data_IF_241906661454
#
_entry.id   IF_241906661454
#
_cell.length_a   1.000
_cell.length_b   1.000
_cell.length_c   1.000
_cell.angle_alpha   90.00
_cell.angle_beta   90.00
_cell.angle_gamma   90.00
#
_symmetry.space_group_name_H-M   'P 1'
#
loop_
_entity.id
_entity.type
_entity.pdbx_description
1 polymer ?
#
# COMPACT_ATOMS: atom_id res chain seq x y z
N UNK A 1 48.75 6.78 0.31
CA UNK A 1 47.54 5.65 0.67
C UNK A 1 46.67 6.04 1.97
N UNK A 2 45.40 6.36 1.57
CA UNK A 2 44.83 6.42 3.11
C UNK A 2 44.69 5.24 3.87
N UNK A 3 44.97 5.15 5.11
CA UNK A 3 44.97 3.94 6.23
C UNK A 3 43.18 4.21 6.86
N UNK A 4 42.65 3.38 7.06
CA UNK A 4 41.31 3.52 7.83
C UNK A 4 41.17 2.19 8.74
N UNK A 5 40.93 2.46 10.04
CA UNK A 5 41.02 1.72 10.76
C UNK A 5 38.97 1.24 11.37
N UNK A 6 38.56 0.08 11.63
CA UNK A 6 37.17 -0.57 12.15
C UNK A 6 37.72 -1.38 13.49
N UNK A 7 36.74 -1.37 13.90
CA UNK A 7 36.76 -1.85 15.85
C UNK A 7 35.49 -1.96 15.73
N UNK A 8 35.21 -3.95 16.09
CA UNK A 8 33.84 -3.84 16.16
C UNK A 8 33.74 -4.66 17.51
N UNK A 9 33.11 -4.13 18.14
CA UNK A 9 32.83 -4.79 19.84
C UNK A 9 31.30 -5.33 19.81
N UNK A 10 30.88 -6.56 19.98
CA UNK A 10 30.06 -6.96 20.02
C UNK A 10 28.91 -6.65 21.16
N UNK A 11 29.89 -6.28 22.45
CA UNK A 11 29.14 -5.71 23.79
C UNK A 11 28.48 -4.41 24.04
N UNK A 12 28.23 -3.88 22.48
CA UNK A 12 28.63 -2.32 22.25
C UNK A 12 27.30 -1.86 21.31
N UNK A 13 25.83 -2.26 21.93
CA UNK A 13 25.27 -2.65 21.03
C UNK A 13 24.14 -1.18 20.82
N UNK A 14 23.82 -0.63 20.07
CA UNK A 14 23.01 0.51 19.45
C UNK A 14 21.23 0.28 19.80
N UNK A 15 21.29 -0.86 18.70
CA UNK A 15 19.43 -1.09 19.56
C UNK A 15 19.33 -2.69 18.51
N UNK A 16 17.93 -2.82 18.88
CA UNK A 16 17.98 -4.18 17.79
C UNK A 16 17.52 -3.47 16.35
N UNK A 17 17.61 -4.29 15.41
CA UNK A 17 17.27 -3.86 13.68
C UNK A 17 16.03 -4.18 13.50
N UNK A 18 14.93 -3.41 13.32
CA UNK A 18 13.40 -3.59 12.93
C UNK A 18 13.34 -3.96 11.17
N UNK A 19 13.18 -5.18 11.30
CA UNK A 19 13.13 -6.08 10.27
C UNK A 19 12.59 -4.80 9.10
N UNK A 20 11.47 -4.06 9.50
CA UNK A 20 10.90 -3.63 8.29
C UNK A 20 11.53 -2.78 7.64
N UNK A 21 12.57 -2.18 7.78
CA UNK A 21 13.96 -1.26 6.99
C UNK A 21 14.26 -2.31 5.78
N UNK A 22 14.02 -3.53 5.54
CA UNK A 22 13.98 -4.36 4.30
C UNK A 22 13.20 -4.59 3.54
N UNK A 23 11.87 -3.20 3.40
CA UNK A 23 10.53 -3.60 2.87
C UNK A 23 10.87 -2.85 1.43
N UNK A 24 9.38 -3.36 0.71
CA UNK A 24 9.74 -2.70 -0.64
C UNK A 24 8.87 -2.30 -1.12
N UNK A 25 8.24 -2.03 -2.29
CA UNK A 25 7.51 -1.20 -3.06
C UNK A 25 6.67 -1.53 -4.03
N UNK A 26 5.51 -1.98 -4.54
CA UNK A 26 5.18 -2.15 -5.97
C UNK A 26 3.79 -1.03 -5.98
N UNK A 27 4.34 -0.43 -7.14
CA UNK A 27 2.31 0.65 -7.53
C UNK A 27 2.75 0.25 -9.03
N UNK A 28 0.96 0.41 -9.56
CA UNK A 28 0.34 0.14 -10.30
C UNK A 28 1.04 1.22 -11.42
N UNK A 29 2.38 1.28 -11.82
CA UNK A 29 3.75 1.66 -12.89
C UNK A 29 3.53 0.69 -13.88
N UNK A 30 3.69 1.21 -14.97
CA UNK A 30 4.54 0.43 -16.33
C UNK A 30 4.36 -1.14 -16.30
N UNK A 31 5.20 -1.87 -15.81
CA UNK A 31 4.96 -3.20 -15.75
C UNK A 31 5.13 -3.81 -14.35
N UNK A 32 5.27 -3.34 -13.40
CA UNK A 32 5.04 -3.45 -12.01
C UNK A 32 4.31 -5.19 -11.70
N UNK A 33 3.13 -4.21 -11.65
CA UNK A 33 1.60 -5.35 -11.76
C UNK A 33 1.79 -6.39 -12.89
N UNK A 34 1.26 -5.83 -13.80
CA UNK A 34 0.79 -6.35 -14.70
C UNK A 34 2.00 -6.58 -15.94
N UNK A 35 2.33 -8.01 -15.97
CA UNK A 35 3.88 -8.50 -16.67
C UNK A 35 4.88 -8.72 -15.82
N UNK A 36 4.48 -7.91 -14.76
CA UNK A 36 5.60 -8.36 -13.49
C UNK A 36 5.42 -9.52 -12.82
N UNK A 37 4.20 -9.23 -11.46
CA UNK A 37 4.10 -9.86 -10.55
C UNK A 37 3.05 -10.81 -11.08
N UNK A 38 2.02 -10.21 -11.88
CA UNK A 38 0.67 -10.78 -12.49
C UNK A 38 0.58 -10.29 -13.73
N UNK A 39 0.49 -11.97 -14.38
CA UNK A 39 -0.09 -12.06 -15.78
C UNK A 39 -0.77 -13.56 -15.76
N UNK A 40 -1.83 -13.08 -15.62
CA UNK A 40 -2.91 -14.89 -15.98
C UNK A 40 -2.32 -14.81 -17.83
N UNK A 41 -2.85 -16.77 -17.49
CA UNK A 41 -2.21 -17.00 -18.52
C UNK A 41 -1.14 -17.05 -19.20
N UNK A 42 -0.17 -16.61 -18.61
CA UNK A 42 1.84 -16.87 -18.69
C UNK A 42 1.80 -18.28 -18.14
N UNK A 43 2.60 -19.05 -18.92
CA UNK A 43 3.14 -20.41 -18.54
C UNK A 43 3.68 -20.32 -17.35
N UNK A 44 4.36 -19.16 -16.70
CA UNK A 44 5.60 -19.21 -15.84
C UNK A 44 4.31 -18.86 -14.41
N UNK A 45 3.00 -18.78 -14.40
CA UNK A 45 1.67 -17.89 -13.87
C UNK A 45 1.53 -19.12 -13.58
N UNK A 46 0.99 -19.15 -12.02
CA UNK A 46 -0.19 -19.98 -10.83
C UNK A 46 -1.77 -19.83 -11.46
N UNK A 47 -2.25 -20.51 -11.23
CA UNK A 47 -3.88 -20.44 -11.07
C UNK A 47 -4.35 -18.85 -10.66
N UNK A 48 -4.02 -18.42 -10.09
CA UNK A 48 -4.27 -16.63 -9.00
C UNK A 48 -3.75 -15.68 -10.18
N UNK A 49 -2.72 -16.12 -11.14
CA UNK A 49 -2.27 -15.44 -12.22
C UNK A 49 -0.20 -14.75 -11.56
N UNK A 50 -0.26 -15.18 -10.55
CA UNK A 50 1.01 -14.75 -10.09
C UNK A 50 2.15 -15.63 -10.68
N UNK A 51 2.68 -14.61 -11.21
CA UNK A 51 4.61 -15.38 -11.91
C UNK A 51 4.96 -15.98 -11.05
N UNK A 52 5.28 -16.98 -10.51
CA UNK A 52 6.02 -18.17 -9.87
C UNK A 52 7.15 -18.16 -9.41
N UNK A 53 7.68 -17.40 -10.25
CA UNK A 53 9.50 -17.01 -10.46
C UNK A 53 9.77 -15.85 -9.97
N UNK A 54 8.59 -15.09 -10.15
CA UNK A 54 8.55 -13.64 -9.25
C UNK A 54 8.89 -13.86 -7.93
N UNK A 55 7.45 -14.37 -7.67
CA UNK A 55 7.49 -14.86 -6.41
C UNK A 55 8.12 -15.66 -5.52
N UNK A 56 8.75 -16.15 -5.97
CA UNK A 56 10.03 -17.59 -5.47
C UNK A 56 11.47 -16.33 -5.36
N UNK A 57 11.66 -15.43 -6.13
CA UNK A 57 12.22 -14.41 -6.07
C UNK A 57 12.70 -13.12 -5.07
N UNK A 58 11.21 -13.18 -4.50
CA UNK A 58 10.74 -12.15 -3.47
C UNK A 58 10.45 -12.80 -2.14
N UNK A 59 10.04 -14.39 -2.13
CA UNK A 59 10.21 -15.18 -1.23
C UNK A 59 12.08 -15.60 -0.83
N UNK A 60 12.63 -15.08 -1.49
CA UNK A 60 14.27 -15.73 -1.50
C UNK A 60 14.85 -14.03 -0.69
N UNK A 61 14.08 -12.91 -0.92
CA UNK A 61 14.32 -11.85 -0.24
C UNK A 61 13.83 -11.29 0.97
N UNK A 62 12.76 -11.98 1.74
CA UNK A 62 12.38 -12.17 2.78
C UNK A 62 11.71 -11.00 3.27
N UNK A 63 10.79 -10.22 2.26
CA UNK A 63 10.86 -8.96 2.03
C UNK A 63 9.67 -9.07 3.46
N UNK A 64 9.72 -8.24 4.71
CA UNK A 64 8.63 -8.19 5.54
C UNK A 64 7.20 -7.41 5.82
N UNK A 65 7.73 -6.43 4.90
CA UNK A 65 6.41 -5.94 4.40
C UNK A 65 6.37 -5.12 3.18
N UNK A 66 5.57 -5.01 2.37
CA UNK A 66 5.28 -4.45 0.69
C UNK A 66 4.05 -3.60 1.03
N UNK A 67 4.74 -2.59 0.29
CA UNK A 67 3.43 -1.41 -0.20
C UNK A 67 3.14 -1.17 -1.25
N UNK A 68 1.11 -1.23 -1.06
CA UNK A 68 1.02 -0.70 -2.70
C UNK A 68 -0.05 -0.12 -2.30
N UNK A 69 -1.51 0.59 -2.96
CA UNK A 69 -1.34 0.18 -4.65
C UNK A 69 -0.16 1.20 -5.32
N UNK A 70 0.10 2.35 -4.50
CA UNK A 70 1.08 3.21 -5.45
C UNK A 70 1.62 3.97 -4.63
N UNK A 71 2.96 4.88 -4.91
CA UNK A 71 3.16 6.42 -4.94
C UNK A 71 2.26 7.27 -5.80
N UNK A 72 2.72 7.97 -6.39
CA UNK A 72 1.55 9.02 -7.18
C UNK A 72 0.12 8.37 -8.31
N UNK A 73 0.01 7.51 -8.79
CA UNK A 73 -1.04 6.27 -8.49
C UNK A 73 -2.14 6.74 -7.19
N UNK A 74 -1.70 6.51 -6.39
CA UNK A 74 -3.21 6.06 -5.25
C UNK A 74 -3.57 7.25 -5.39
N UNK A 75 -3.19 8.66 -5.39
CA UNK A 75 -3.86 10.15 -5.34
C UNK A 75 -4.73 9.97 -6.28
N UNK A 76 -5.37 9.01 -7.26
CA UNK A 76 -6.09 9.18 -8.04
C UNK A 76 -7.44 7.86 -8.34
N UNK A 77 -6.43 7.21 -7.31
CA UNK A 77 -6.92 5.29 -7.14
C UNK A 77 -8.20 5.04 -6.22
N UNK A 78 -9.60 4.86 -6.90
CA UNK A 78 -10.77 4.27 -6.18
C UNK A 78 -10.84 2.62 -5.73
N UNK A 79 -10.24 2.39 -4.64
CA UNK A 79 -9.96 0.61 -4.15
C UNK A 79 -11.22 0.29 -4.81
N UNK A 80 -12.25 0.53 -4.65
CA UNK A 80 -13.84 -0.22 -4.81
C UNK A 80 -13.67 -0.58 -6.37
N UNK A 81 -13.25 0.26 -7.36
CA UNK A 81 -12.77 -0.47 -8.65
C UNK A 81 -12.02 -1.88 -9.02
N UNK A 82 -12.01 -2.33 -7.38
CA UNK A 82 -10.43 -3.04 -7.49
C UNK A 82 -10.95 -4.43 -7.13
N UNK A 83 -12.24 -4.40 -6.84
CA UNK A 83 -12.91 -5.68 -5.93
C UNK A 83 -13.84 -6.28 -6.25
N UNK A 84 -14.40 -7.49 -5.98
CA UNK A 84 -15.36 -8.00 -6.75
C UNK A 84 -15.16 -8.63 -8.18
N UNK A 85 -15.90 -9.10 -8.42
CA UNK A 85 -15.81 -9.88 -10.14
C UNK A 85 -14.94 -9.07 -10.95
N UNK A 86 -13.88 -9.99 -10.93
CA UNK A 86 -12.85 -9.06 -12.12
C UNK A 86 -13.39 -9.29 -13.53
N UNK A 87 -14.64 -9.55 -13.52
CA UNK A 87 -15.11 -9.17 -15.24
C UNK A 87 -15.91 -7.75 -15.21
N UNK A 88 -16.14 -7.45 -14.25
CA UNK A 88 -17.05 -6.36 -13.89
C UNK A 88 -16.92 -5.14 -13.44
N UNK A 89 -15.18 -5.00 -13.00
CA UNK A 89 -14.06 -4.03 -12.73
C UNK A 89 -14.49 -3.00 -13.31
N UNK A 90 -13.99 -2.07 -13.58
CA UNK A 90 -14.41 -0.86 -14.62
C UNK A 90 -12.94 -0.39 -14.87
N UNK A 91 -12.26 -0.19 -16.26
CA UNK A 91 -11.41 0.30 -16.38
C UNK A 91 -11.29 1.69 -16.37
N UNK A 92 -9.79 2.13 -16.17
CA UNK A 92 -9.71 3.43 -15.84
C UNK A 92 -8.50 3.92 -16.51
N UNK A 93 -8.63 5.57 -17.14
CA UNK A 93 -7.37 6.38 -17.12
C UNK A 93 -6.69 6.37 -15.60
N UNK A 94 -5.27 5.88 -15.90
CA UNK A 94 -4.22 6.61 -14.83
C UNK A 94 -4.21 7.86 -15.02
N UNK A 95 -3.97 8.91 -14.25
CA UNK A 95 -3.83 10.69 -14.44
C UNK A 95 -2.24 10.00 -14.11
N UNK A 96 -1.70 9.58 -13.11
CA UNK A 96 -0.26 9.72 -12.82
C UNK A 96 0.79 8.85 -13.73
N UNK A 97 0.56 7.90 -14.50
CA UNK A 97 1.16 8.03 -15.19
C UNK A 97 1.08 7.89 -16.56
N UNK A 98 -0.59 8.13 -17.30
CA UNK A 98 -1.27 8.52 -18.26
C UNK A 98 -1.53 7.13 -18.95
N UNK A 99 -1.81 6.05 -17.90
CA UNK A 99 -1.66 4.72 -18.53
C UNK A 99 -3.42 4.07 -18.75
N UNK A 100 -3.52 2.91 -18.95
CA UNK A 100 -4.65 2.26 -18.64
C UNK A 100 -4.48 1.18 -17.32
N UNK A 101 -5.94 1.71 -17.07
CA UNK A 101 -5.54 0.39 -15.73
C UNK A 101 -7.05 -0.22 -15.51
N UNK A 102 -6.35 -1.96 -15.62
CA UNK A 102 -7.78 -2.40 -16.10
C UNK A 102 -8.36 -2.81 -14.75
N UNK A 103 -7.84 -2.63 -13.80
CA UNK A 103 -7.99 -2.76 -12.15
C UNK A 103 -8.24 -4.42 -11.99
N UNK A 104 -7.48 -5.30 -13.04
CA UNK A 104 -7.59 -6.96 -12.52
C UNK A 104 -7.13 -7.33 -11.00
N UNK A 105 -5.69 -6.68 -11.25
CA UNK A 105 -4.87 -6.97 -9.48
C UNK A 105 -6.02 -5.57 -8.42
N UNK A 106 -6.17 -5.96 -7.74
CA UNK A 106 -6.80 -5.10 -6.70
C UNK A 106 -6.72 -5.15 -5.46
N UNK A 107 -7.28 -5.10 -4.19
CA UNK A 107 -6.98 -5.25 -2.95
C UNK A 107 -6.84 -6.57 -2.63
N UNK A 108 -7.87 -7.75 -3.06
CA UNK A 108 -7.69 -8.98 -2.98
C UNK A 108 -6.85 -9.50 -3.59
N UNK A 109 -6.19 -9.26 -4.81
CA UNK A 109 -5.22 -9.65 -5.39
C UNK A 109 -3.96 -9.65 -4.33
N UNK A 110 -3.73 -8.52 -4.10
CA UNK A 110 -2.67 -8.11 -3.55
C UNK A 110 -2.77 -8.59 -2.48
N UNK A 111 -3.45 -8.72 -0.97
CA UNK A 111 -3.74 -9.56 0.01
C UNK A 111 -3.34 -10.92 -0.13
N UNK A 112 -3.66 -11.60 -1.38
CA UNK A 112 -3.31 -12.72 -1.53
C UNK A 112 -1.85 -13.03 -2.32
N UNK A 113 -1.43 -12.17 -2.86
CA UNK A 113 0.30 -11.95 -3.05
C UNK A 113 1.13 -12.00 -2.09
N UNK A 114 0.79 -10.94 -1.06
CA UNK A 114 1.28 -10.96 0.25
C UNK A 114 1.11 -12.06 1.00
N UNK A 115 -0.19 -12.88 1.24
CA UNK A 115 0.28 -14.17 1.76
C UNK A 115 1.08 -15.25 1.11
N UNK A 116 0.87 -15.62 -0.42
CA UNK A 116 1.93 -15.86 -0.70
C UNK A 116 3.25 -15.51 -0.72
N UNK A 117 3.82 -14.72 -0.35
CA UNK A 117 5.13 -13.90 -0.64
C UNK A 117 5.42 -14.34 0.97
N UNK A 118 4.48 -13.90 1.85
CA UNK A 118 5.13 -14.15 3.02
C UNK A 118 5.23 -12.61 3.91
N UNK A 119 4.58 -11.68 3.39
CA UNK A 119 4.79 -10.43 3.74
C UNK A 119 3.83 -9.81 4.29
N UNK A 120 4.15 -9.09 5.22
CA UNK A 120 2.85 -7.58 5.89
C UNK A 120 2.15 -6.92 4.53
N UNK A 121 1.15 -6.78 4.41
CA UNK A 121 0.61 -6.03 3.40
C UNK A 121 0.77 -4.14 4.08
N UNK A 122 1.42 -3.78 3.30
CA UNK A 122 1.27 -1.94 3.77
C UNK A 122 -0.07 -1.20 2.65
N UNK A 123 -0.59 -0.72 3.03
CA UNK A 123 -1.79 0.09 1.89
C UNK A 123 -1.80 1.92 2.15
N UNK A 124 -2.03 2.35 0.87
CA UNK A 124 -1.47 3.66 1.00
C UNK A 124 -3.45 4.35 0.73
N UNK A 125 -3.67 4.93 1.30
CA UNK A 125 -4.75 6.09 1.21
C UNK A 125 -4.91 6.95 -0.42
N UNK A 126 -5.78 7.24 -1.05
CA UNK A 126 -6.11 7.97 -1.39
C UNK A 126 -6.50 9.36 -0.78
N UNK A 127 -5.82 10.41 -0.53
CA UNK A 127 -5.96 11.64 -0.35
C UNK A 127 -5.65 12.26 -1.23
N UNK A 128 -6.08 12.35 -2.70
CA UNK A 128 -5.97 13.49 -3.72
C UNK A 128 -7.17 13.83 -3.84
N UNK A 129 -7.69 12.65 -4.31
CA UNK A 129 -9.53 12.92 -5.18
C UNK A 129 -10.21 11.68 -4.53
N UNK A 130 -9.77 10.88 -3.31
CA UNK A 130 -10.86 10.06 -2.29
C UNK A 130 -10.93 11.08 -0.87
N UNK A 131 -11.84 10.78 -0.64
CA UNK A 131 -12.44 11.20 0.44
C UNK A 131 -11.95 10.38 1.86
N UNK A 132 -12.38 10.75 3.05
CA UNK A 132 -12.15 9.81 4.43
C UNK A 132 -13.54 8.96 4.21
N UNK A 133 -14.27 9.10 4.15
CA UNK A 133 -15.32 7.80 4.13
C UNK A 133 -14.73 7.09 3.15
N UNK A 134 -14.02 7.32 2.35
CA UNK A 134 -13.53 6.14 1.28
C UNK A 134 -12.84 5.11 2.10
N UNK A 135 -11.53 6.30 2.98
CA UNK A 135 -10.03 5.45 3.64
C UNK A 135 -11.11 4.59 5.01
N UNK A 136 -11.67 5.05 5.04
CA UNK A 136 -12.58 4.20 6.68
C UNK A 136 -12.91 2.76 5.70
N UNK A 137 -14.22 2.92 4.74
CA UNK A 137 -14.96 1.83 3.90
C UNK A 137 -13.42 1.07 3.76
N UNK A 138 -12.11 1.07 3.40
CA UNK A 138 -11.09 0.27 2.89
C UNK A 138 -10.45 -0.30 4.29
N UNK A 139 -10.61 0.40 5.20
CA UNK A 139 -10.17 -0.26 6.39
C UNK A 139 -11.56 -1.36 7.34
N UNK A 140 -12.05 -0.61 7.31
CA UNK A 140 -13.30 -1.81 7.16
C UNK A 140 -13.29 -3.38 6.20
N UNK A 141 -13.42 -2.93 4.99
CA UNK A 141 -13.72 -3.75 4.12
C UNK A 141 -12.00 -4.95 4.88
N UNK A 142 -11.00 -4.37 4.80
CA UNK A 142 -9.97 -5.14 5.26
C UNK A 142 -9.97 -5.63 6.42
N UNK A 143 -10.52 -4.63 7.35
CA UNK A 143 -10.21 -5.80 8.92
C UNK A 143 -10.98 -5.70 9.23
N UNK A 144 -12.56 -5.27 9.11
CA UNK A 144 -13.89 -5.51 9.42
C UNK A 144 -14.10 -7.19 10.36
N UNK A 145 -14.59 -7.33 11.01
CA UNK A 145 -15.21 -9.04 11.41
C UNK A 145 -16.56 -9.22 11.88
N UNK A 146 -17.14 -8.26 11.09
CA UNK A 146 -18.69 -8.09 11.62
C UNK A 146 -19.64 -8.27 10.60
N UNK A 147 -20.77 -8.04 10.56
CA UNK A 147 -22.19 -7.14 9.71
C UNK A 147 -22.43 -6.17 9.03
N UNK A 148 -21.54 -5.06 9.03
CA UNK A 148 -21.32 -4.13 8.50
C UNK A 148 -21.14 -4.13 6.80
N UNK A 149 -21.24 -3.57 6.22
CA UNK A 149 -21.26 -3.67 4.46
C UNK A 149 -20.12 -3.50 4.07
N UNK A 150 -19.24 -2.86 4.33
CA UNK A 150 -18.11 -3.65 3.79
C UNK A 150 -16.96 -4.82 4.26
N UNK A 151 -17.53 -4.79 5.53
CA UNK A 151 -17.46 -6.60 5.71
C UNK A 151 -17.91 -7.56 5.00
N UNK A 152 -19.33 -7.27 5.01
CA UNK A 152 -20.01 -8.05 4.35
C UNK A 152 -19.45 -8.51 2.69
N UNK A 153 -19.32 -6.76 1.98
CA UNK A 153 -18.87 -6.97 0.34
C UNK A 153 -17.89 -7.79 0.29
N UNK A 154 -16.55 -7.70 1.23
CA UNK A 154 -15.45 -8.93 1.12
C UNK A 154 -15.75 -10.27 1.66
N UNK A 155 -16.63 -10.79 2.72
CA UNK A 155 -17.31 -12.18 2.64
C UNK A 155 -18.07 -12.52 0.89
N UNK A 156 -18.58 -11.78 0.95
CA UNK A 156 -19.21 -12.04 -0.57
C UNK A 156 -18.72 -11.95 -1.49
N UNK A 157 -17.10 -11.62 -1.58
CA UNK A 157 -16.53 -12.22 -2.83
C UNK A 157 -15.74 -12.34 -2.37
N UNK A 158 -15.40 -13.55 -1.77
CA UNK A 158 -14.95 -15.09 -1.15
C UNK A 158 -14.23 -15.14 -0.41
N UNK A 159 -13.79 -13.56 0.78
CA UNK A 159 -12.79 -13.54 1.67
C UNK A 159 -13.17 -13.36 2.79
N UNK A 160 -13.78 -14.50 3.67
CA UNK A 160 -14.26 -14.68 5.13
C UNK A 160 -13.83 -13.77 6.50
N UNK A 161 -12.28 -14.41 5.91
CA UNK A 161 -11.82 -13.57 7.26
C UNK A 161 -11.52 -12.32 7.09
N UNK A 162 -11.08 -11.71 8.00
CA UNK A 162 -10.81 -10.08 7.32
C UNK A 162 -8.54 -10.12 7.12
N UNK A 163 -8.86 -9.49 6.72
CA UNK A 163 -7.05 -9.53 6.06
C UNK A 163 -6.38 -8.70 7.38
N UNK A 164 -6.63 -7.89 8.19
CA UNK A 164 -5.70 -7.44 9.75
C UNK A 164 -4.41 -6.92 9.09
N UNK A 165 -5.04 -5.71 7.62
CA UNK A 165 -4.13 -4.88 6.99
C UNK A 165 -3.41 -3.79 8.53
N UNK A 166 -1.72 -4.23 8.54
CA UNK A 166 -1.43 -2.94 9.91
C UNK A 166 -1.31 -2.01 9.12
N UNK A 167 -0.59 -1.96 8.18
CA UNK A 167 0.38 -0.61 8.44
C UNK A 167 -0.17 -0.06 6.51
N UNK A 168 -0.44 1.49 6.84
CA UNK A 168 -1.16 2.64 6.57
C UNK A 168 -0.59 3.66 5.96
N UNK A 169 -1.10 4.44 4.65
CA UNK A 169 -0.14 5.14 4.60
C UNK A 169 -1.12 6.26 4.64
N UNK A 170 -1.00 7.93 4.91
CA UNK A 170 -1.82 8.68 4.47
C UNK A 170 -1.21 9.63 3.36
N UNK A 171 -1.77 9.08 2.80
CA UNK A 171 -1.49 9.84 1.12
C UNK A 171 -0.03 9.24 0.39
N UNK A 172 0.17 10.09 -0.40
CA UNK A 172 1.37 9.97 -1.14
C UNK A 172 2.08 11.51 -1.44
N UNK A 173 3.54 11.24 -0.91
CA UNK A 173 3.60 12.99 -1.34
C UNK A 173 3.24 14.05 -2.22
N UNK A 174 2.57 14.04 -1.08
CA UNK A 174 1.19 15.45 -1.19
C UNK A 174 1.64 16.56 -1.61
N UNK A 175 3.25 16.83 -0.90
CA UNK A 175 3.99 17.98 -1.30
C UNK A 175 4.51 18.67 -2.63
N UNK A 176 4.42 17.57 -3.36
CA UNK A 176 5.05 17.61 -5.27
C UNK A 176 3.66 18.39 -5.76
N UNK A 177 4.06 19.66 -6.94
CA UNK A 177 3.18 19.82 -7.66
C UNK A 177 2.43 18.74 -8.68
N UNK A 178 3.32 17.73 -8.58
CA UNK A 178 3.24 16.71 -9.66
C UNK A 178 1.68 15.72 -8.89
N UNK A 179 2.04 15.94 -8.00
CA UNK A 179 0.97 14.74 -7.31
C UNK A 179 -1.05 15.43 -7.53
N UNK A 180 -1.79 14.46 -7.90
CA UNK A 180 -2.99 14.96 -8.03
C UNK A 180 -3.55 14.98 -6.59
N UNK A 181 -4.20 16.02 -6.50
CA UNK A 181 -4.20 17.17 -5.21
C UNK A 181 -3.35 17.28 -3.85
N UNK A 182 -1.77 18.06 -4.84
CA UNK A 182 -1.09 18.75 -3.83
C UNK A 182 -1.69 19.68 -2.90
N UNK A 183 -0.89 19.60 -1.93
CA UNK A 183 -1.07 20.60 -0.61
C UNK A 183 -0.23 20.83 -0.21
N UNK A 184 -0.82 22.22 0.21
CA UNK A 184 0.45 22.84 1.69
C UNK A 184 0.52 21.98 2.78
N UNK A 185 1.83 22.28 3.44
CA UNK A 185 2.35 21.24 4.86
C UNK A 185 1.15 21.09 5.60
N UNK A 186 1.11 22.83 6.20
CA UNK A 186 -0.37 22.73 6.80
C UNK A 186 -2.25 21.99 6.32
N UNK A 187 -1.93 22.36 5.35
CA UNK A 187 -3.46 21.59 4.49
C UNK A 187 -3.16 19.76 5.23
N UNK A 188 -2.37 19.34 4.66
CA UNK A 188 -1.91 18.21 4.56
C UNK A 188 -1.90 17.74 6.02
N UNK A 189 -1.26 18.44 6.73
CA UNK A 189 -1.16 18.10 8.35
C UNK A 189 -2.70 18.28 8.87
N UNK A 190 -3.37 19.43 9.02
CA UNK A 190 -5.15 19.21 9.19
C UNK A 190 -5.44 18.20 8.61
N UNK A 191 -5.60 17.47 7.71
CA UNK A 191 -6.16 16.68 6.93
C UNK A 191 -5.73 15.16 7.30
N UNK A 192 -4.26 14.96 7.51
CA UNK A 192 -3.75 13.54 7.84
C UNK A 192 -4.58 13.26 9.34
N UNK A 193 -4.63 14.73 10.03
CA UNK A 193 -4.94 14.24 11.43
C UNK A 193 -6.48 13.51 11.38
N UNK A 194 -7.19 14.22 10.34
CA UNK A 194 -8.43 13.89 10.51
C UNK A 194 -9.28 12.76 9.96
N UNK A 195 -8.26 12.26 8.89
CA UNK A 195 -7.99 10.87 8.50
C UNK A 195 -7.39 9.82 9.47
N UNK A 196 -6.46 9.98 9.87
CA UNK A 196 -5.90 9.25 11.07
C UNK A 196 -6.93 8.76 12.41
N UNK A 197 -7.77 10.61 13.02
CA UNK A 197 -9.00 10.11 14.02
C UNK A 197 -9.89 9.01 13.15
N UNK A 198 -10.54 8.89 11.93
CA UNK A 198 -11.51 8.68 11.51
C UNK A 198 -11.07 6.61 11.16
N UNK A 199 -10.21 6.96 10.81
CA UNK A 199 -10.18 5.32 10.67
C UNK A 199 -9.34 4.55 11.26
N UNK A 200 -8.49 5.43 13.05
CA UNK A 200 -8.57 4.70 14.04
C UNK A 200 -9.67 4.35 14.66
N UNK A 201 -10.65 4.93 14.82
CA UNK A 201 -12.36 4.60 15.26
C UNK A 201 -12.66 3.62 14.66
N UNK A 202 -12.03 3.04 13.15
CA UNK A 202 -12.48 1.86 13.01
C UNK A 202 -11.54 0.49 13.54
N UNK A 203 -10.50 0.84 13.40
CA UNK A 203 -9.39 -0.28 13.73
C UNK A 203 -8.29 0.69 14.59
N UNK A 204 -8.46 0.22 15.98
CA UNK A 204 -7.45 0.97 16.89
C UNK A 204 -6.09 0.88 17.17
N UNK A 205 -6.34 -0.58 16.44
CA UNK A 205 -4.38 -0.93 15.76
C UNK A 205 -3.10 -0.87 14.81
N UNK A 206 -3.85 0.05 13.98
CA UNK A 206 -3.65 0.37 12.43
C UNK A 206 -2.39 1.33 13.26
N UNK A 207 -0.87 1.19 12.30
CA UNK A 207 0.29 1.51 12.17
C UNK A 207 0.18 2.50 10.78
N UNK A 208 -0.17 3.81 11.50
CA UNK A 208 -0.16 4.82 10.28
C UNK A 208 1.12 5.89 9.67
N UNK A 209 1.48 5.86 9.01
CA UNK A 209 2.50 6.66 7.99
C UNK A 209 2.39 7.73 7.17
N UNK A 210 2.76 8.85 7.88
CA UNK A 210 2.79 10.17 7.51
C UNK A 210 3.67 11.00 6.47
N UNK A 211 3.00 11.27 5.51
CA UNK A 211 4.40 11.50 4.14
C UNK A 211 5.07 12.95 4.68
N UNK A 212 6.54 12.45 5.18
CA UNK A 212 7.51 13.13 5.25
C UNK A 212 7.75 13.64 4.18
N UNK A 213 8.31 14.91 3.86
CA UNK A 213 8.82 15.06 2.39
C UNK A 213 10.44 15.42 2.42
N UNK A 214 11.20 15.08 3.23
CA UNK A 214 13.04 15.43 3.22
C UNK A 214 13.49 17.00 3.61
N UNK A 215 12.59 17.91 3.34
CA UNK A 215 12.17 19.46 3.72
C UNK A 215 12.64 19.26 5.21
N UNK A 216 12.89 19.83 6.21
CA UNK A 216 12.62 20.07 7.81
C UNK A 216 11.53 21.02 7.40
N UNK A 217 11.50 22.22 7.07
CA UNK A 217 10.25 22.96 6.90
C UNK A 217 8.78 22.47 6.65
N UNK A 218 8.86 21.32 5.49
CA UNK A 218 7.49 20.22 5.79
C UNK A 218 7.84 19.51 7.27
N UNK A 219 8.63 18.90 7.26
CA UNK A 219 8.62 17.81 8.19
C UNK A 219 8.41 18.31 9.52
N UNK A 220 9.31 19.56 9.60
CA UNK A 220 8.33 20.06 11.36
C UNK A 220 7.06 19.91 11.06
N UNK A 221 6.20 20.42 10.45
CA UNK A 221 4.58 20.58 10.43
C UNK A 221 3.58 19.56 10.31
N UNK A 222 4.44 18.45 9.86
CA UNK A 222 3.63 17.40 9.47
C UNK A 222 3.96 16.05 9.81
N UNK A 223 5.05 16.10 10.77
CA UNK A 223 5.66 15.09 11.86
C UNK A 223 5.44 15.13 13.45
#
# INVERSE_FOLDING_TARGET
MIKATLRIDPARRIGPIDPNIYGQFIEHLGRCIYGGIFEPGSPLSDASGFRTDVLEAVRRLRVPVLRWPGGNFVSGYHWQDGIGPAAERPARRDTAWRKFESNQFGTDEFVAYCRAAGTEPYICFNMGTGTMDEAQAWVEYCNGAGETYWSQQRIKFGHAEPYGVKYWGLGNEVYGPWQVGYKSASSYAEQAREYAKFVRWTDRDLRLVACGGGDPEWDWEVL
#
